data_IF_292625010758
#
_entry.id   IF_292625010758
#
_cell.length_a   1.000
_cell.length_b   1.000
_cell.length_c   1.000
_cell.angle_alpha   90.00
_cell.angle_beta   90.00
_cell.angle_gamma   90.00
#
_symmetry.space_group_name_H-M   'P 1'
#
loop_
_entity.id
_entity.type
_entity.pdbx_description
1 polymer ?
#
# COMPACT_ATOMS: atom_id res chain seq x y z
N UNK A 1 -26.39 5.13 -2.56
CA UNK A 1 -25.71 4.21 -2.48
C UNK A 1 -25.77 3.03 -1.92
N UNK A 2 -25.60 1.97 -2.61
CA UNK A 2 -26.13 0.72 -1.91
C UNK A 2 -24.71 0.12 -0.82
N UNK A 3 -25.18 -0.40 -0.05
CA UNK A 3 -23.73 -1.45 0.79
C UNK A 3 -22.50 -2.37 -0.04
N UNK A 4 -23.02 -2.48 -1.29
CA UNK A 4 -22.19 -3.21 -2.30
C UNK A 4 -21.11 -2.33 -2.79
N UNK A 5 -21.67 -1.46 -3.19
CA UNK A 5 -20.68 -0.23 -4.09
C UNK A 5 -20.17 0.35 -2.70
N UNK A 6 -20.31 0.73 -1.78
CA UNK A 6 -19.60 1.73 -0.49
C UNK A 6 -18.57 0.81 -0.10
N UNK A 7 -18.84 -0.69 0.05
CA UNK A 7 -17.49 -1.77 0.32
C UNK A 7 -16.34 -1.51 -0.55
N UNK A 8 -16.93 -1.63 -1.87
CA UNK A 8 -16.04 -2.11 -2.97
C UNK A 8 -15.37 -0.52 -3.14
N UNK A 9 -15.93 0.69 -3.20
CA UNK A 9 -14.66 2.13 -2.81
C UNK A 9 -13.89 2.25 -1.50
N UNK A 10 -14.96 1.44 -0.47
CA UNK A 10 -13.81 1.38 0.90
C UNK A 10 -12.61 0.01 0.27
N UNK A 11 -12.37 -1.08 -0.11
CA UNK A 11 -11.91 -1.79 -0.62
C UNK A 11 -10.91 -1.00 -1.41
N UNK A 12 -10.95 -0.35 -2.24
CA UNK A 12 -10.09 0.30 -3.28
C UNK A 12 -9.64 1.47 -2.80
N UNK A 13 -10.14 1.97 -1.88
CA UNK A 13 -9.14 3.19 -1.38
C UNK A 13 -7.94 2.35 -0.09
N UNK A 14 -8.17 1.21 1.13
CA UNK A 14 -7.46 0.59 1.46
C UNK A 14 -5.88 -0.11 0.70
N UNK A 15 -6.27 -0.44 -1.23
CA UNK A 15 -5.26 -0.39 -1.28
C UNK A 15 -4.51 0.66 -2.27
N UNK A 16 -5.17 1.79 -2.08
CA UNK A 16 -5.11 2.98 -2.77
C UNK A 16 -5.25 3.01 -4.29
N UNK A 17 -6.05 2.09 -4.39
CA UNK A 17 -6.45 2.79 -6.12
C UNK A 17 -7.77 3.50 -6.04
N UNK A 18 -8.10 4.31 -7.32
CA UNK A 18 -9.55 5.35 -7.65
C UNK A 18 -11.08 4.18 -7.25
N UNK A 19 -11.30 5.14 -5.85
CA UNK A 19 -12.73 4.29 -5.98
C UNK A 19 -13.81 4.41 -6.80
N UNK A 20 -13.40 5.22 -7.77
CA UNK A 20 -14.96 5.59 -9.00
C UNK A 20 -16.34 6.27 -7.95
N UNK A 21 -16.14 6.49 -7.03
CA UNK A 21 -17.55 6.97 -6.35
C UNK A 21 -16.69 8.70 -5.49
N UNK A 22 -17.52 9.26 -5.19
CA UNK A 22 -17.06 10.94 -4.74
C UNK A 22 -16.93 10.10 -2.92
N UNK A 23 -15.46 10.75 -2.33
CA UNK A 23 -15.44 10.35 -0.75
C UNK A 23 -16.52 10.84 0.07
N UNK A 24 -17.49 11.94 -0.16
CA UNK A 24 -18.19 12.95 0.64
C UNK A 24 -19.21 11.52 0.68
N UNK A 25 -19.63 11.12 -0.29
CA UNK A 25 -21.13 9.92 -0.66
C UNK A 25 -20.80 8.81 0.17
N UNK A 26 -19.53 8.23 -0.05
CA UNK A 26 -18.98 7.13 0.88
C UNK A 26 -18.76 7.60 2.06
N UNK A 27 -18.14 8.53 2.40
CA UNK A 27 -18.29 9.24 4.03
C UNK A 27 -19.58 8.52 4.73
N UNK A 28 -20.94 9.85 4.29
CA UNK A 28 -21.69 9.79 4.41
C UNK A 28 -22.86 8.76 4.73
N UNK A 29 -23.01 7.37 3.95
CA UNK A 29 -23.08 6.45 4.15
C UNK A 29 -22.24 5.05 5.30
N UNK A 30 -21.02 5.29 5.34
CA UNK A 30 -20.03 4.75 6.56
C UNK A 30 -20.44 5.52 8.02
N UNK A 31 -21.08 6.54 7.94
CA UNK A 31 -21.43 7.28 8.82
C UNK A 31 -22.85 7.42 9.26
N UNK A 32 -23.82 6.75 8.30
CA UNK A 32 -25.20 5.91 8.51
C UNK A 32 -25.29 4.73 8.42
N UNK A 33 -24.61 3.81 7.95
CA UNK A 33 -24.44 2.28 8.32
C UNK A 33 -24.06 1.47 9.21
N UNK A 34 -24.38 1.15 10.13
CA UNK A 34 -23.29 0.43 11.06
C UNK A 34 -22.23 -0.69 10.41
N UNK A 35 -23.22 -1.36 9.51
CA UNK A 35 -22.82 -3.04 9.14
C UNK A 35 -21.75 -2.93 8.01
N UNK A 36 -21.72 -1.41 7.07
CA UNK A 36 -20.69 -0.80 6.60
C UNK A 36 -19.50 -0.39 7.59
N UNK A 37 -19.41 0.29 8.47
CA UNK A 37 -18.77 0.51 9.50
C UNK A 37 -17.86 -0.55 10.34
N UNK A 38 -18.45 -1.72 11.03
CA UNK A 38 -18.18 -3.04 11.33
C UNK A 38 -17.20 -3.54 10.33
N UNK A 39 -17.68 -3.49 9.03
CA UNK A 39 -17.00 -4.49 7.98
C UNK A 39 -15.76 -3.51 7.78
N UNK A 40 -15.69 -1.91 7.66
CA UNK A 40 -14.31 -1.35 7.17
C UNK A 40 -13.86 -1.67 8.12
N UNK A 41 -14.07 -1.67 9.62
CA UNK A 41 -12.63 -2.06 10.81
C UNK A 41 -12.39 -3.21 10.84
N UNK A 42 -12.91 -4.19 10.16
CA UNK A 42 -12.62 -5.60 10.01
C UNK A 42 -11.60 -5.64 8.65
N UNK A 43 -11.66 -4.54 7.53
CA UNK A 43 -11.05 -4.61 6.49
C UNK A 43 -9.88 -3.47 6.66
N UNK A 44 -9.63 -2.58 7.55
CA UNK A 44 -8.73 -2.31 7.99
C UNK A 44 -7.50 -2.98 9.10
N UNK A 45 -8.57 -3.45 10.12
CA UNK A 45 -7.36 -4.36 11.00
C UNK A 45 -7.24 -5.42 10.35
N UNK A 46 -7.11 -6.39 9.33
CA UNK A 46 -6.96 -7.10 8.03
C UNK A 46 -5.63 -6.71 7.00
N UNK A 47 -6.16 -5.27 6.41
CA UNK A 47 -5.05 -4.96 5.98
C UNK A 47 -3.97 -4.33 6.61
N UNK A 48 -3.81 -3.91 7.98
CA UNK A 48 -2.50 -3.64 8.59
C UNK A 48 -2.03 -5.00 9.16
N UNK A 49 -2.73 -5.84 9.30
CA UNK A 49 -2.02 -7.29 9.47
C UNK A 49 -0.96 -8.21 8.48
N UNK A 50 -1.48 -7.50 7.37
CA UNK A 50 -0.58 -7.52 5.64
C UNK A 50 0.37 -7.26 5.72
N UNK A 51 -0.03 -5.76 6.10
CA UNK A 51 1.51 -4.52 6.14
C UNK A 51 2.67 -5.25 7.09
N UNK A 52 2.58 -5.27 8.21
CA UNK A 52 2.88 -5.68 9.27
C UNK A 52 4.25 -6.96 8.87
N UNK A 53 4.24 -8.13 8.07
CA UNK A 53 4.92 -8.84 7.57
C UNK A 53 4.49 -10.07 8.60
N UNK A 54 5.18 -11.01 8.22
CA UNK A 54 4.71 -12.40 9.15
C UNK A 54 5.33 -12.11 11.03
N UNK A 55 4.40 -12.47 12.14
CA UNK A 55 4.82 -12.19 13.16
C UNK A 55 6.32 -12.47 13.47
N UNK A 56 6.93 -11.62 14.63
CA UNK A 56 8.25 -11.63 14.73
C UNK A 56 8.70 -13.06 15.22
N UNK A 57 8.97 -14.09 14.47
CA UNK A 57 9.72 -15.38 14.90
C UNK A 57 9.22 -16.29 13.96
N UNK A 58 8.48 -15.93 13.11
CA UNK A 58 8.09 -17.12 11.97
C UNK A 58 9.26 -17.36 11.22
N UNK A 59 9.35 -18.73 10.78
CA UNK A 59 10.12 -19.02 10.06
C UNK A 59 10.14 -18.80 8.69
N UNK A 60 10.72 -17.81 8.16
CA UNK A 60 10.99 -16.65 6.87
C UNK A 60 11.71 -17.53 6.02
N UNK A 61 11.50 -17.70 4.68
CA UNK A 61 12.57 -18.80 3.95
C UNK A 61 13.51 -17.73 3.87
N UNK A 62 14.82 -18.01 3.12
CA UNK A 62 16.01 -17.43 3.39
C UNK A 62 15.96 -16.72 2.05
N UNK A 63 16.19 -15.38 1.98
CA UNK A 63 16.07 -14.68 0.74
C UNK A 63 17.17 -13.44 0.48
N UNK A 64 18.45 -14.07 1.09
CA UNK A 64 18.95 -13.53 0.87
C UNK A 64 20.09 -13.78 -0.69
N UNK A 65 19.96 -14.64 -1.02
CA UNK A 65 20.23 -14.76 -2.56
C UNK A 65 19.29 -14.08 -3.87
N UNK A 66 18.24 -14.15 -3.70
CA UNK A 66 17.57 -13.15 -4.06
C UNK A 66 17.58 -11.16 -3.41
N UNK A 67 17.91 -11.17 -2.94
CA UNK A 67 18.41 -9.85 -2.79
C UNK A 67 19.27 -9.84 -3.16
N UNK A 68 20.73 -10.32 -2.86
CA UNK A 68 21.79 -10.22 -3.51
C UNK A 68 21.66 -10.03 -4.82
N UNK A 69 21.12 -10.40 -6.17
CA UNK A 69 20.41 -10.35 -7.14
C UNK A 69 19.35 -8.86 -7.88
N UNK A 70 18.65 -8.92 -6.82
CA UNK A 70 18.21 -7.75 -7.29
C UNK A 70 18.86 -6.33 -7.06
N UNK A 71 19.75 -6.59 -5.88
CA UNK A 71 20.62 -5.65 -5.37
C UNK A 71 21.84 -5.12 -6.18
N UNK A 72 22.60 -6.21 -7.07
CA UNK A 72 23.75 -6.20 -8.02
C UNK A 72 23.00 -5.81 -9.14
N UNK A 73 21.43 -5.92 -9.85
CA UNK A 73 20.78 -5.33 -10.69
C UNK A 73 20.62 -4.33 -10.81
N UNK A 74 20.14 -3.58 -9.62
CA UNK A 74 19.69 -1.98 -9.19
C UNK A 74 20.85 -0.99 -9.29
N UNK A 75 22.03 -1.82 -8.44
CA UNK A 75 22.75 -0.53 -7.82
C UNK A 75 23.43 0.46 -8.99
N UNK A 76 24.00 -0.70 -10.50
CA UNK A 76 24.40 0.40 -11.25
C UNK A 76 23.21 1.67 -11.82
N UNK A 77 22.48 0.89 -12.15
CA UNK A 77 21.57 1.89 -12.67
C UNK A 77 20.97 3.28 -11.74
N UNK A 78 20.83 2.98 -10.08
CA UNK A 78 21.05 4.11 -9.25
C UNK A 78 22.23 4.77 -9.10
N UNK A 79 23.71 3.98 -9.32
CA UNK A 79 24.83 4.73 -8.95
C UNK A 79 24.85 5.86 -10.34
N UNK A 80 24.34 5.47 -11.87
CA UNK A 80 23.93 6.34 -12.82
C UNK A 80 23.19 7.73 -12.07
N UNK A 81 21.80 7.06 -11.55
CA UNK A 81 21.25 8.38 -11.77
C UNK A 81 21.39 9.67 -9.97
N UNK A 82 21.76 8.50 -9.47
CA UNK A 82 22.85 9.54 -8.39
C UNK A 82 23.92 10.93 -8.85
N UNK A 83 24.47 10.14 -9.85
CA UNK A 83 25.79 10.77 -11.02
C UNK A 83 25.21 12.02 -11.47
N UNK A 84 23.95 11.55 -12.37
CA UNK A 84 23.51 12.23 -13.15
C UNK A 84 23.00 13.57 -12.70
N UNK A 85 21.88 13.04 -11.34
CA UNK A 85 21.42 14.32 -10.00
C UNK A 85 22.48 14.84 -9.67
N UNK A 86 23.55 14.84 -9.42
CA UNK A 86 24.54 15.42 -8.79
C UNK A 86 25.44 16.35 -9.75
N UNK A 87 25.19 16.51 -11.56
CA UNK A 87 25.71 16.68 -12.35
C UNK A 87 24.65 18.33 -12.38
N UNK A 88 23.34 17.48 -12.63
CA UNK A 88 22.27 18.62 -13.01
C UNK A 88 22.37 19.71 -11.61
N UNK A 89 22.00 19.14 -10.57
CA UNK A 89 21.74 19.91 -9.48
C UNK A 89 23.01 21.00 -8.77
N UNK A 90 24.34 20.85 -9.76
CA UNK A 90 25.43 21.35 -8.81
C UNK A 90 26.14 20.88 -7.90
N UNK A 91 26.31 19.79 -7.59
CA UNK A 91 27.05 19.46 -6.14
C UNK A 91 28.42 20.00 -6.07
N UNK A 92 28.54 21.18 -5.40
CA UNK A 92 29.94 21.61 -5.35
C UNK A 92 30.99 21.01 -4.57
#
# INVERSE_FOLDING_TARGET
MDCEEVRAALSARLDGEPSGHDDDVVDAHLDACDDCRAWFEKAVALNRSLLMGPAQGAATPDFSDLSERILSTVEPERRRRERTWFMVTGGA
#
